data_IF_906472304362
#
_entry.id   IF_906472304362
#
_cell.length_a   1.000
_cell.length_b   1.000
_cell.length_c   1.000
_cell.angle_alpha   90.00
_cell.angle_beta   90.00
_cell.angle_gamma   90.00
#
_symmetry.space_group_name_H-M   'P 1'
#
loop_
_entity.id
_entity.type
_entity.pdbx_description
1 polymer ?
#
# COMPACT_ATOMS: atom_id res chain seq x y z
N UNK A 1 11.32 -2.74 -22.49
CA UNK A 1 12.57 -2.02 -21.85
C UNK A 1 11.92 -1.68 -20.67
N UNK A 2 12.31 -0.82 -19.67
CA UNK A 2 11.58 -0.90 -18.20
C UNK A 2 11.88 0.73 -18.53
N UNK A 3 10.17 1.14 -18.30
CA UNK A 3 10.05 3.10 -18.56
C UNK A 3 10.82 3.56 -17.65
N UNK A 4 11.02 4.41 -18.25
CA UNK A 4 12.41 5.44 -16.79
C UNK A 4 11.09 6.66 -16.89
N UNK A 5 11.44 7.37 -14.88
CA UNK A 5 10.28 8.19 -14.69
C UNK A 5 10.78 9.35 -15.50
N UNK A 6 9.86 10.22 -16.63
CA UNK A 6 9.95 11.30 -17.15
C UNK A 6 9.71 12.69 -16.95
N UNK A 7 9.98 14.06 -16.90
CA UNK A 7 9.81 14.88 -16.56
C UNK A 7 8.10 15.65 -17.36
N UNK A 8 7.92 14.78 -18.43
CA UNK A 8 6.74 14.85 -19.20
C UNK A 8 5.67 14.13 -18.68
N UNK A 9 6.02 13.10 -18.17
CA UNK A 9 5.30 12.25 -16.91
C UNK A 9 4.65 12.85 -15.75
N UNK A 10 6.01 13.82 -15.29
CA UNK A 10 5.17 14.37 -13.74
C UNK A 10 4.83 15.51 -14.20
N UNK A 11 4.46 16.07 -15.67
CA UNK A 11 3.79 17.07 -15.50
C UNK A 11 2.38 16.97 -15.93
N UNK A 12 2.40 15.56 -16.43
CA UNK A 12 1.09 14.52 -16.87
C UNK A 12 0.05 14.88 -15.40
N UNK A 13 1.16 13.99 -14.53
CA UNK A 13 0.25 13.60 -13.07
C UNK A 13 -0.35 15.57 -12.52
N UNK A 14 1.15 16.37 -12.51
CA UNK A 14 0.15 17.61 -11.95
C UNK A 14 -0.71 18.36 -13.17
N UNK A 15 -0.76 18.17 -14.18
CA UNK A 15 -2.25 18.56 -14.84
C UNK A 15 -3.58 17.63 -14.41
N UNK A 16 -3.20 16.63 -14.84
CA UNK A 16 -4.48 16.00 -14.14
C UNK A 16 -4.91 16.34 -12.16
N UNK A 17 -4.11 16.47 -11.61
CA UNK A 17 -4.25 17.21 -10.17
C UNK A 17 -5.15 18.54 -10.58
N UNK A 18 -4.40 19.36 -11.24
CA UNK A 18 -4.96 20.35 -11.53
C UNK A 18 -6.76 20.44 -12.05
N UNK A 19 -6.82 19.50 -13.40
CA UNK A 19 -7.98 18.87 -13.46
C UNK A 19 -9.25 18.84 -12.46
N UNK A 20 -8.77 17.68 -12.33
CA UNK A 20 -9.55 17.16 -10.51
C UNK A 20 -9.77 17.96 -9.59
N UNK A 21 -9.10 18.63 -9.35
CA UNK A 21 -8.70 19.92 -8.42
C UNK A 21 -9.70 21.07 -9.30
N UNK A 22 -10.22 21.58 -9.99
CA UNK A 22 -10.42 22.72 -10.86
C UNK A 22 -12.45 21.72 -10.82
N UNK A 23 -12.37 20.62 -11.33
CA UNK A 23 -13.98 20.32 -10.78
C UNK A 23 -14.80 19.94 -9.54
N UNK A 24 -13.76 19.46 -8.63
CA UNK A 24 -14.42 19.55 -6.87
C UNK A 24 -14.59 21.15 -6.43
N UNK A 25 -13.77 21.82 -6.51
CA UNK A 25 -13.70 22.79 -6.04
C UNK A 25 -13.04 24.42 -7.15
N UNK A 26 -14.24 24.86 -8.07
CA UNK A 26 -13.59 25.63 -9.12
C UNK A 26 -13.39 26.64 -8.61
N UNK A 27 -13.52 27.45 -7.35
CA UNK A 27 -12.57 28.65 -7.03
C UNK A 27 -11.36 28.37 -6.11
N UNK A 28 -10.71 27.18 -6.42
CA UNK A 28 -8.89 26.96 -5.93
C UNK A 28 -8.14 27.70 -6.69
N UNK A 29 -6.94 28.36 -6.24
CA UNK A 29 -5.77 29.28 -6.55
C UNK A 29 -4.69 28.45 -6.71
N UNK A 30 -4.64 27.70 -5.27
CA UNK A 30 -2.92 27.12 -5.32
C UNK A 30 -3.55 25.63 -4.84
N UNK A 31 -2.32 24.76 -4.81
CA UNK A 31 -2.40 23.09 -3.77
C UNK A 31 -1.10 23.36 -3.46
N UNK A 32 -0.69 22.59 -1.96
CA UNK A 32 0.68 23.13 -1.56
C UNK A 32 -0.09 21.51 -0.55
N UNK A 33 1.41 20.48 -1.05
CA UNK A 33 1.93 19.40 -0.84
C UNK A 33 3.02 19.46 -0.01
N UNK A 34 2.70 18.40 1.44
CA UNK A 34 3.37 18.70 2.25
C UNK A 34 4.27 17.40 2.73
N UNK A 35 3.65 15.76 2.13
CA UNK A 35 3.53 14.74 2.43
C UNK A 35 4.67 14.21 1.22
N UNK A 36 5.36 13.59 1.94
CA UNK A 36 6.85 13.33 0.92
C UNK A 36 6.80 12.00 -0.11
N UNK A 37 5.63 11.78 -0.32
CA UNK A 37 5.21 10.34 -0.80
C UNK A 37 4.66 11.52 -2.16
N UNK A 38 3.71 11.76 -1.76
CA UNK A 38 3.52 12.67 -3.02
C UNK A 38 3.68 13.73 -3.68
N UNK A 39 5.44 14.21 -2.76
CA UNK A 39 6.12 15.39 -3.50
C UNK A 39 7.17 14.45 -4.37
N UNK A 40 7.64 13.43 -3.94
CA UNK A 40 8.06 12.23 -4.90
C UNK A 40 6.83 11.61 -6.13
N UNK A 41 5.96 11.23 -5.64
CA UNK A 41 5.13 11.16 -7.63
C UNK A 41 5.24 12.17 -8.20
N UNK A 42 4.77 13.74 -7.58
CA UNK A 42 5.12 14.74 -8.49
C UNK A 42 6.51 15.43 -9.07
N UNK A 43 7.54 14.95 -8.58
CA UNK A 43 9.03 15.69 -8.29
C UNK A 43 9.64 14.74 -8.54
N UNK A 44 10.05 13.06 -8.71
CA UNK A 44 10.55 12.42 -8.52
C UNK A 44 11.87 12.14 -7.62
N UNK A 45 11.92 12.95 -6.68
CA UNK A 45 12.35 13.14 -5.57
C UNK A 45 12.02 13.07 -4.33
N UNK A 46 12.60 12.59 -2.79
CA UNK A 46 11.83 12.65 -1.74
C UNK A 46 12.96 13.24 -1.06
N UNK A 47 12.81 14.33 -0.83
CA UNK A 47 13.27 15.60 0.05
C UNK A 47 12.65 16.17 1.44
N UNK A 48 13.22 16.60 2.00
CA UNK A 48 12.39 17.81 3.24
C UNK A 48 12.01 18.95 2.22
N UNK A 49 10.55 19.23 2.13
CA UNK A 49 10.27 20.78 1.47
C UNK A 49 8.66 20.88 0.95
N UNK A 50 8.18 21.80 0.62
CA UNK A 50 7.03 21.83 -0.17
C UNK A 50 7.06 21.87 -1.27
N UNK A 51 5.81 21.31 -1.43
CA UNK A 51 5.48 21.34 -3.28
C UNK A 51 4.32 22.44 -3.39
N UNK A 52 4.35 23.21 -4.51
CA UNK A 52 3.75 24.56 -4.57
C UNK A 52 3.37 24.16 -6.10
N UNK A 53 1.96 23.96 -5.99
CA UNK A 53 0.98 24.46 -7.72
C UNK A 53 0.36 25.17 -7.73
N UNK A 54 0.45 26.08 -8.85
CA UNK A 54 -0.20 27.18 -8.61
C UNK A 54 -1.31 27.13 -10.23
N UNK A 55 -2.88 27.33 -9.93
CA UNK A 55 -3.72 27.12 -10.50
C UNK A 55 -3.44 26.93 -12.24
N UNK A 56 -2.71 27.72 -12.52
CA UNK A 56 -1.98 28.31 -14.03
C UNK A 56 -1.00 27.11 -14.66
N UNK A 57 -0.89 25.95 -13.42
CA UNK A 57 0.06 24.71 -13.58
C UNK A 57 1.50 24.84 -13.51
N UNK A 58 1.90 26.32 -12.98
CA UNK A 58 3.38 26.24 -12.60
C UNK A 58 3.75 25.46 -11.16
N UNK A 59 4.37 24.61 -11.36
CA UNK A 59 4.77 23.75 -10.38
C UNK A 59 6.62 24.02 -9.75
N UNK A 60 6.74 24.27 -8.53
CA UNK A 60 7.39 24.40 -7.96
C UNK A 60 7.98 23.98 -6.47
N UNK A 61 9.09 23.15 -6.76
CA UNK A 61 9.22 22.15 -5.50
C UNK A 61 10.42 23.27 -4.68
N UNK A 62 9.98 23.37 -3.40
CA UNK A 62 11.40 24.36 -2.84
C UNK A 62 12.00 22.93 -1.34
N UNK A 63 12.85 22.62 -1.78
CA UNK A 63 13.97 21.71 -1.15
C UNK A 63 14.85 22.81 -0.29
N UNK A 64 14.30 22.16 1.25
CA UNK A 64 14.75 22.24 2.10
C UNK A 64 16.34 21.84 2.66
N UNK A 65 16.42 21.04 2.44
CA UNK A 65 17.76 20.09 2.71
C UNK A 65 18.25 19.40 1.51
N UNK A 66 19.36 18.94 1.27
CA UNK A 66 19.73 18.06 -0.23
C UNK A 66 18.88 18.67 -1.34
N UNK A 67 19.51 19.98 -1.63
CA UNK A 67 18.77 20.84 -2.40
C UNK A 67 19.70 20.06 -4.15
N UNK A 68 20.68 20.05 -3.78
CA UNK A 68 21.52 19.69 -4.63
C UNK A 68 21.29 17.96 -5.38
N UNK A 69 20.75 17.35 -4.16
CA UNK A 69 20.42 16.19 -4.51
C UNK A 69 18.81 15.92 -5.17
N UNK A 70 18.15 17.17 -4.61
CA UNK A 70 17.04 16.88 -5.52
C UNK A 70 17.20 17.36 -7.09
N UNK A 71 18.06 18.09 -7.12
CA UNK A 71 17.82 18.69 -8.22
C UNK A 71 18.77 17.41 -9.28
N UNK A 72 19.47 16.50 -8.69
CA UNK A 72 20.40 15.34 -9.69
C UNK A 72 19.44 14.44 -9.58
N UNK A 73 18.62 14.11 -8.51
CA UNK A 73 17.15 12.95 -8.85
C UNK A 73 16.30 13.49 -9.78
N UNK A 74 15.58 14.67 -10.01
CA UNK A 74 14.63 14.77 -10.39
C UNK A 74 14.69 15.04 -11.74
N UNK A 75 13.53 14.93 -12.64
CA UNK A 75 13.55 14.70 -14.46
C UNK A 75 13.15 16.13 -14.42
N UNK A 76 12.65 17.29 -13.42
CA UNK A 76 12.06 18.33 -13.34
C UNK A 76 12.69 19.53 -12.33
N UNK A 77 14.41 19.41 -12.65
CA UNK A 77 14.98 19.88 -12.49
C UNK A 77 15.18 21.66 -12.14
N UNK A 78 14.78 22.27 -13.25
CA UNK A 78 14.25 23.67 -13.25
C UNK A 78 13.23 24.20 -12.27
N UNK A 79 12.22 23.28 -12.07
CA UNK A 79 11.16 23.60 -10.76
C UNK A 79 11.98 23.72 -9.51
N UNK A 80 12.75 23.14 -8.99
CA UNK A 80 13.54 22.72 -7.76
C UNK A 80 14.26 24.31 -7.24
N UNK A 81 13.79 24.36 -6.05
CA UNK A 81 14.43 25.56 -5.41
C UNK A 81 15.22 25.60 -4.01
N UNK A 82 15.91 26.03 -3.59
CA UNK A 82 16.29 25.85 -1.70
C UNK A 82 15.44 26.84 -1.29
N UNK A 83 15.37 26.22 0.01
CA UNK A 83 14.32 27.00 1.24
C UNK A 83 15.08 26.47 2.16
N UNK A 84 15.26 27.39 3.41
CA UNK A 84 15.77 27.26 4.55
C UNK A 84 14.16 27.34 5.60
N UNK A 85 13.84 28.59 4.84
CA UNK A 85 12.47 28.82 5.37
C UNK A 85 11.49 28.94 4.53
N UNK A 86 10.35 29.08 5.11
CA UNK A 86 8.60 29.31 4.18
C UNK A 86 9.16 30.72 3.14
N UNK A 87 9.53 32.02 4.57
CA UNK A 87 9.67 33.37 3.51
C UNK A 87 10.64 32.79 2.44
N UNK A 88 11.35 32.22 1.83
CA UNK A 88 12.39 32.39 1.16
C UNK A 88 11.57 31.31 -0.41
N UNK A 89 10.59 30.40 0.19
CA UNK A 89 9.59 30.46 -0.81
C UNK A 89 8.34 31.55 -1.00
N UNK A 90 8.19 31.97 -0.51
CA UNK A 90 7.45 33.54 -0.61
C UNK A 90 8.13 34.39 -1.38
N UNK A 91 9.52 34.51 -1.27
CA UNK A 91 10.22 35.41 -2.62
C UNK A 91 9.98 35.32 -3.73
N UNK A 92 9.84 33.81 -4.21
CA UNK A 92 9.84 33.22 -5.62
C UNK A 92 8.48 33.13 -6.07
N UNK A 93 7.51 32.46 -5.27
CA UNK A 93 6.39 32.32 -5.68
C UNK A 93 5.13 33.07 -5.13
N UNK A 94 5.33 34.39 -4.76
CA UNK A 94 4.97 35.37 -4.08
C UNK A 94 3.71 34.97 -2.84
N UNK A 95 3.39 35.84 -1.75
CA UNK A 95 2.21 35.73 -1.06
C UNK A 95 1.23 35.20 -1.13
N UNK A 96 0.27 35.68 -2.40
CA UNK A 96 -1.37 35.51 -2.59
C UNK A 96 -1.23 33.90 -3.05
N UNK A 97 -1.86 33.36 -2.09
CA UNK A 97 -2.18 31.73 -2.28
C UNK A 97 -3.69 31.25 -2.55
N UNK A 98 -4.61 32.72 -2.23
CA UNK A 98 -6.34 32.04 -2.39
C UNK A 98 -6.48 30.96 -1.67
N UNK A 99 -7.46 30.63 -1.96
CA UNK A 99 -8.67 29.07 -1.78
C UNK A 99 -7.41 28.19 -2.08
N UNK A 100 -7.35 27.65 -1.14
CA UNK A 100 -6.03 26.76 -0.78
C UNK A 100 -6.12 24.96 -0.87
N UNK A 101 -5.63 24.23 -1.82
CA UNK A 101 -6.15 22.39 -1.49
C UNK A 101 -4.57 22.28 -0.47
N UNK A 102 -4.91 21.78 1.05
CA UNK A 102 -3.54 20.99 1.60
C UNK A 102 -4.29 19.81 1.55
N UNK A 103 -2.63 19.07 2.24
CA UNK A 103 -3.39 17.61 2.60
C UNK A 103 -3.28 17.88 4.78
N UNK A 104 -4.74 17.91 4.47
CA UNK A 104 -5.31 18.19 5.96
C UNK A 104 -4.91 17.27 6.90
N UNK A 105 -4.93 15.90 6.55
CA UNK A 105 -4.59 14.52 6.90
C UNK A 105 -2.90 14.76 7.61
N UNK A 106 -2.48 15.26 6.88
CA UNK A 106 -0.48 15.65 7.23
C UNK A 106 -0.15 17.01 7.40
N UNK A 107 -1.08 17.59 7.62
CA UNK A 107 -0.71 19.37 8.09
C UNK A 107 -1.02 19.58 9.32
N UNK A 108 0.08 19.34 10.15
CA UNK A 108 -0.59 19.61 12.02
C UNK A 108 -1.11 21.29 11.97
N UNK A 109 -1.42 21.69 12.99
CA UNK A 109 -2.21 22.94 12.84
C UNK A 109 -0.79 23.94 13.14
N UNK A 110 0.35 23.37 13.93
CA UNK A 110 1.68 23.91 13.75
C UNK A 110 2.19 24.66 12.40
N UNK A 111 1.92 23.59 11.46
CA UNK A 111 2.54 23.60 10.63
C UNK A 111 1.56 24.84 9.47
N UNK A 112 0.15 24.42 9.40
CA UNK A 112 -0.85 25.72 8.60
C UNK A 112 -0.82 27.17 9.20
N UNK A 113 -0.60 27.12 10.92
CA UNK A 113 -0.09 28.42 11.25
C UNK A 113 1.20 29.14 10.89
N UNK A 114 2.26 28.30 10.62
CA UNK A 114 3.85 28.74 10.07
C UNK A 114 3.81 28.94 8.43
N UNK A 115 3.03 27.92 7.77
CA UNK A 115 2.23 28.35 6.29
C UNK A 115 1.56 29.73 6.17
N UNK A 116 0.67 30.17 6.96
CA UNK A 116 -0.51 31.65 6.98
C UNK A 116 0.28 32.81 7.62
N UNK A 117 1.14 32.03 8.55
CA UNK A 117 2.13 33.26 8.53
C UNK A 117 2.93 33.83 7.71
N UNK A 118 3.15 33.69 6.47
CA UNK A 118 3.91 33.41 5.59
C UNK A 118 3.49 33.62 3.94
N UNK A 119 1.84 32.69 4.08
CA UNK A 119 1.15 33.12 2.55
C UNK A 119 -0.31 33.70 2.85
N UNK A 120 -0.56 34.12 1.97
CA UNK A 120 -2.57 35.03 2.36
C UNK A 120 -3.19 33.54 1.84
N UNK A 121 -3.21 32.71 2.47
CA UNK A 121 -4.23 31.97 2.35
C UNK A 121 -5.32 32.14 2.79
N UNK A 122 -6.60 31.82 1.66
CA UNK A 122 -8.19 32.35 2.15
C UNK A 122 -8.71 30.62 2.27
N UNK A 123 -9.45 29.85 1.92
CA UNK A 123 -10.01 29.08 2.26
C UNK A 123 -9.36 27.81 2.10
N UNK A 124 -9.45 26.55 3.21
CA UNK A 124 -8.69 25.91 3.32
C UNK A 124 -9.64 24.47 2.57
N UNK A 125 -9.38 23.94 1.43
CA UNK A 125 -9.69 22.33 1.16
C UNK A 125 -8.65 21.35 1.26
N UNK A 126 -9.39 20.02 1.32
CA UNK A 126 -8.88 18.99 1.95
C UNK A 126 -8.07 18.50 0.41
N UNK A 127 -7.04 17.92 0.44
CA UNK A 127 -6.56 17.57 -0.92
C UNK A 127 -6.66 15.86 -0.65
N UNK A 128 -6.69 15.26 0.30
CA UNK A 128 -6.09 13.79 0.13
C UNK A 128 -7.27 12.75 -0.67
N UNK A 129 -8.59 13.34 -0.78
CA UNK A 129 -9.45 12.92 -1.97
C UNK A 129 -8.87 12.46 -3.13
N UNK A 130 -8.48 13.75 -3.64
CA UNK A 130 -8.35 13.96 -5.04
C UNK A 130 -6.70 13.25 -5.45
N UNK A 131 -5.56 13.53 -4.19
CA UNK A 131 -4.66 13.00 -4.59
C UNK A 131 -4.69 11.21 -4.53
N UNK A 132 -5.46 10.60 -3.61
CA UNK A 132 -6.09 9.09 -3.93
C UNK A 132 -6.66 8.72 -5.15
N UNK A 133 -7.73 9.93 -5.67
CA UNK A 133 -8.47 9.45 -6.68
C UNK A 133 -7.13 9.22 -8.43
N UNK A 134 -6.35 10.00 -7.85
CA UNK A 134 -4.92 10.41 -9.32
C UNK A 134 -4.03 8.82 -9.12
N UNK A 135 -4.00 8.90 -8.01
CA UNK A 135 -2.81 8.12 -7.65
C UNK A 135 -3.29 6.54 -7.87
N UNK A 136 -4.99 5.85 -7.88
CA UNK A 136 -5.74 4.93 -7.89
C UNK A 136 -5.42 4.07 -9.48
N UNK A 137 -4.94 4.88 -10.41
CA UNK A 137 -4.59 4.75 -11.85
C UNK A 137 -3.47 5.02 -12.19
N UNK A 138 -2.72 4.08 -12.33
CA UNK A 138 -1.37 4.34 -12.53
C UNK A 138 -1.11 4.18 -14.24
N UNK A 139 0.32 4.65 -14.48
CA UNK A 139 0.81 5.22 -15.79
C UNK A 139 1.65 3.51 -15.89
N UNK A 140 2.24 3.96 -17.49
CA UNK A 140 3.10 2.58 -18.09
C UNK A 140 4.01 2.05 -16.60
N UNK A 141 4.63 3.50 -16.45
CA UNK A 141 6.32 3.59 -15.81
C UNK A 141 5.68 3.03 -13.85
N UNK A 142 4.51 3.16 -13.78
CA UNK A 142 4.05 2.78 -12.36
C UNK A 142 3.91 1.03 -12.47
N UNK A 143 2.89 1.41 -13.49
CA UNK A 143 2.58 -0.33 -13.57
C UNK A 143 4.22 -1.65 -14.02
N UNK A 144 5.07 -0.86 -14.86
CA UNK A 144 6.59 -1.35 -14.99
C UNK A 144 7.18 -1.94 -13.59
N UNK A 145 6.97 -0.84 -12.45
CA UNK A 145 7.57 -0.75 -11.26
C UNK A 145 7.01 -1.85 -10.58
N UNK A 146 5.83 -1.90 -10.22
CA UNK A 146 4.45 -2.72 -9.92
C UNK A 146 4.60 -3.92 -10.28
N UNK A 147 4.73 -4.39 -11.57
CA UNK A 147 5.18 -5.72 -12.31
C UNK A 147 6.31 -6.41 -11.87
N UNK A 148 7.40 -5.58 -11.35
CA UNK A 148 8.74 -5.99 -11.31
C UNK A 148 9.10 -6.18 -9.71
N UNK A 149 7.97 -5.19 -8.83
CA UNK A 149 7.92 -5.55 -7.25
C UNK A 149 6.86 -7.03 -7.09
N UNK A 150 5.77 -7.41 -8.04
CA UNK A 150 5.19 -8.86 -8.11
C UNK A 150 6.06 -10.12 -8.24
N UNK A 151 6.54 -10.17 -9.40
CA UNK A 151 7.45 -10.80 -10.22
C UNK A 151 8.64 -11.32 -8.78
N UNK A 152 9.44 -10.43 -8.08
CA UNK A 152 10.32 -10.94 -7.14
C UNK A 152 9.39 -11.09 -6.10
N UNK A 153 8.48 -10.23 -5.41
CA UNK A 153 7.79 -10.89 -4.36
C UNK A 153 7.08 -12.47 -4.57
N UNK A 154 6.90 -12.81 -5.41
CA UNK A 154 6.93 -14.36 -6.46
C UNK A 154 7.67 -15.24 -6.28
N UNK A 155 8.93 -15.33 -6.80
CA UNK A 155 10.10 -15.68 -6.04
C UNK A 155 10.70 -15.80 -4.86
N UNK A 156 10.78 -14.47 -3.79
CA UNK A 156 10.85 -14.46 -2.69
C UNK A 156 10.20 -15.73 -1.80
N UNK A 157 8.59 -15.41 -2.45
CA UNK A 157 7.57 -16.55 -1.45
C UNK A 157 7.19 -17.69 -1.55
N UNK A 158 7.73 -18.08 -3.28
CA UNK A 158 7.78 -19.54 -3.71
C UNK A 158 8.48 -20.53 -3.46
N UNK A 159 9.91 -19.59 -3.93
CA UNK A 159 11.26 -19.84 -4.55
C UNK A 159 12.27 -19.97 -3.17
N UNK A 160 12.05 -18.81 -2.07
CA UNK A 160 13.25 -18.62 -1.28
C UNK A 160 12.67 -18.85 0.16
N UNK A 161 11.67 -18.46 0.30
CA UNK A 161 11.34 -18.94 1.54
C UNK A 161 11.13 -20.28 2.52
N UNK A 162 10.62 -21.07 1.15
CA UNK A 162 10.75 -22.85 1.28
C UNK A 162 12.15 -23.69 2.35
N UNK A 163 13.59 -22.63 1.33
CA UNK A 163 14.58 -22.98 2.02
C UNK A 163 15.19 -22.54 3.28
N UNK A 164 14.60 -21.49 3.62
CA UNK A 164 14.90 -20.88 5.05
C UNK A 164 14.57 -21.47 5.95
N UNK A 165 12.87 -21.58 5.96
CA UNK A 165 12.57 -22.61 7.08
C UNK A 165 12.93 -23.69 7.52
N UNK A 166 13.11 -23.73 9.25
CA UNK A 166 13.41 -24.48 9.94
C UNK A 166 13.29 -24.96 11.54
N UNK A 167 13.19 -26.01 11.97
CA UNK A 167 12.83 -26.32 13.02
C UNK A 167 13.69 -25.73 14.20
N UNK A 168 12.50 -25.17 15.15
CA UNK A 168 13.41 -23.99 16.27
C UNK A 168 13.37 -22.37 16.04
N UNK A 169 13.61 -22.44 14.87
CA UNK A 169 13.58 -20.48 14.01
C UNK A 169 12.33 -19.93 15.22
N UNK A 170 12.78 -18.69 15.73
CA UNK A 170 11.71 -17.61 16.13
C UNK A 170 11.41 -17.06 15.01
N UNK A 171 10.12 -16.55 15.30
CA UNK A 171 9.32 -15.46 13.59
C UNK A 171 10.04 -14.23 14.00
N UNK A 172 11.04 -13.90 14.50
CA UNK A 172 11.89 -12.46 14.85
C UNK A 172 12.70 -12.90 13.82
N UNK A 173 13.81 -14.62 14.00
CA UNK A 173 14.76 -14.75 13.18
C UNK A 173 14.19 -14.93 11.48
N UNK A 174 12.87 -15.61 11.27
CA UNK A 174 12.62 -15.74 10.33
C UNK A 174 12.29 -14.34 9.13
N UNK A 175 11.55 -13.53 10.60
CA UNK A 175 11.84 -11.40 9.71
C UNK A 175 13.45 -11.51 9.37
N UNK A 176 14.27 -11.51 9.84
CA UNK A 176 15.48 -10.71 10.20
C UNK A 176 15.87 -11.81 8.85
N UNK A 177 15.88 -12.46 8.55
CA UNK A 177 16.60 -13.52 7.45
C UNK A 177 15.31 -13.49 5.87
N UNK A 178 14.70 -13.48 6.13
CA UNK A 178 13.32 -12.82 5.49
C UNK A 178 13.49 -11.05 4.55
N UNK A 179 13.75 -10.49 5.19
CA UNK A 179 14.07 -8.95 4.86
C UNK A 179 15.42 -9.04 4.21
N UNK A 180 16.79 -9.78 5.01
CA UNK A 180 18.10 -10.10 4.02
C UNK A 180 18.01 -10.57 2.54
N UNK A 181 16.79 -11.29 2.41
CA UNK A 181 16.52 -12.13 1.16
C UNK A 181 15.66 -11.00 0.52
N UNK A 182 14.59 -10.42 0.44
CA UNK A 182 14.23 -9.55 0.19
C UNK A 182 15.22 -7.93 -0.18
N UNK A 183 16.24 -7.71 0.89
CA UNK A 183 16.89 -6.85 -0.05
C UNK A 183 18.00 -7.39 -1.41
N UNK A 184 18.13 -8.74 -1.27
CA UNK A 184 19.22 -9.43 -1.92
C UNK A 184 18.29 -9.36 -3.63
N UNK A 185 16.93 -9.74 -3.58
CA UNK A 185 15.76 -9.56 -4.69
C UNK A 185 15.83 -8.24 -4.86
N UNK A 186 15.99 -7.14 -4.50
CA UNK A 186 16.37 -5.37 -4.71
C UNK A 186 14.99 -4.84 -4.00
N UNK A 187 14.31 -5.45 -3.02
CA UNK A 187 13.28 -5.22 -2.16
C UNK A 187 14.18 -3.41 -1.52
N UNK A 188 13.48 -2.28 -1.60
CA UNK A 188 14.36 -0.83 -1.33
C UNK A 188 13.87 -0.71 0.28
N UNK A 189 13.76 -1.35 0.65
CA UNK A 189 14.08 -1.58 2.59
C UNK A 189 12.96 -0.74 3.27
N UNK A 190 11.57 -0.61 2.39
CA UNK A 190 10.86 -0.14 3.15
C UNK A 190 9.25 -0.81 2.45
N UNK A 191 8.38 -1.00 3.92
CA UNK A 191 7.22 -0.92 3.48
C UNK A 191 6.19 0.54 4.01
N UNK A 192 5.64 0.72 2.93
CA UNK A 192 4.96 1.85 3.74
C UNK A 192 3.24 1.83 3.31
N UNK A 193 2.69 2.34 4.60
CA UNK A 193 1.41 2.38 4.80
C UNK A 193 0.79 3.76 5.03
N UNK A 194 -0.50 3.89 4.31
CA UNK A 194 -1.69 5.14 4.43
C UNK A 194 -1.88 5.27 5.87
N UNK A 195 -2.13 4.16 6.35
CA UNK A 195 -2.44 4.35 8.47
C UNK A 195 -1.73 5.18 9.04
N UNK A 196 -2.46 5.74 9.71
CA UNK A 196 -1.70 7.24 10.86
C UNK A 196 -0.53 5.79 11.68
N UNK A 197 0.18 6.47 12.02
CA UNK A 197 1.32 6.02 12.85
C UNK A 197 1.68 4.76 12.90
N UNK A 198 1.57 3.91 11.63
CA UNK A 198 1.12 2.02 11.33
C UNK A 198 3.40 2.00 11.06
N UNK A 199 3.89 1.51 12.14
CA UNK A 199 4.92 1.11 12.07
C UNK A 199 5.25 -0.30 12.20
N UNK A 200 5.41 -0.80 10.43
CA UNK A 200 5.45 -2.06 10.06
C UNK A 200 6.62 -2.21 9.00
N UNK A 201 7.78 -2.78 9.51
CA UNK A 201 8.96 -2.93 8.71
C UNK A 201 9.09 -3.51 7.57
N UNK A 202 8.23 -4.98 7.31
CA UNK A 202 7.85 -5.54 5.88
C UNK A 202 6.83 -6.36 6.02
N UNK A 203 6.03 -6.85 7.15
CA UNK A 203 4.69 -7.16 6.77
C UNK A 203 4.74 -8.14 8.43
N UNK A 204 3.32 -9.05 7.90
CA UNK A 204 3.17 -9.94 9.03
C UNK A 204 3.61 -11.55 9.33
N UNK A 205 4.26 -11.40 9.99
CA UNK A 205 4.74 -13.32 10.06
C UNK A 205 4.39 -14.03 11.38
N UNK A 206 4.06 -14.74 10.96
CA UNK A 206 3.36 -15.36 12.49
C UNK A 206 3.35 -16.98 12.07
N UNK A 207 3.33 -17.88 13.56
CA UNK A 207 3.55 -19.52 13.06
C UNK A 207 2.10 -20.07 14.08
N UNK A 208 1.64 -20.81 13.44
CA UNK A 208 0.54 -21.35 13.78
C UNK A 208 -0.60 -20.77 14.73
N UNK A 209 -1.43 -20.32 15.78
CA UNK A 209 -1.93 -19.48 16.69
C UNK A 209 -1.47 -18.09 16.10
N UNK A 210 -0.35 -17.64 16.84
CA UNK A 210 0.11 -16.87 16.70
C UNK A 210 -0.45 -15.55 15.14
N UNK A 211 -0.94 -16.29 14.17
CA UNK A 211 -1.20 -15.51 13.39
C UNK A 211 -2.76 -15.34 13.14
N UNK A 212 -3.65 -16.05 14.22
CA UNK A 212 -4.70 -15.37 15.31
C UNK A 212 -4.68 -14.01 16.21
N UNK A 213 -3.43 -13.39 16.39
CA UNK A 213 -3.39 -12.82 17.37
C UNK A 213 -3.89 -11.18 17.12
N UNK A 214 -4.62 -10.69 18.10
CA UNK A 214 -5.19 -9.18 17.63
C UNK A 214 -4.00 -8.68 17.47
N UNK A 215 -4.27 -7.03 16.68
CA UNK A 215 -3.24 -6.58 16.16
C UNK A 215 -4.32 -4.87 16.13
N UNK A 216 -3.46 -3.93 15.82
CA UNK A 216 -3.89 -3.12 15.44
C UNK A 216 -3.82 -2.34 14.27
N UNK A 217 -3.72 -3.80 13.23
CA UNK A 217 -3.22 -2.98 12.37
C UNK A 217 -4.54 -3.33 11.46
N UNK A 218 -4.67 -3.05 10.23
CA UNK A 218 -5.98 -2.93 9.52
C UNK A 218 -6.08 -3.77 8.42
N UNK A 219 -6.03 -5.29 8.77
CA UNK A 219 -5.35 -6.52 7.85
C UNK A 219 -6.05 -7.69 8.32
N UNK A 220 -6.83 -9.10 7.62
CA UNK A 220 -7.35 -9.89 8.63
C UNK A 220 -6.21 -10.78 9.54
N UNK A 221 -5.01 -10.44 9.08
CA UNK A 221 -3.53 -11.50 9.64
C UNK A 221 -3.58 -10.78 11.04
N UNK A 222 -2.76 -11.29 11.97
CA UNK A 222 -2.32 -11.18 13.51
C UNK A 222 -1.07 -11.59 13.55
N UNK A 223 -0.48 -10.82 14.50
CA UNK A 223 0.71 -11.48 15.18
C UNK A 223 0.94 -11.05 16.37
N UNK A 224 1.98 -11.76 17.51
CA UNK A 224 1.83 -11.85 18.66
C UNK A 224 2.61 -10.03 19.12
N UNK A 225 3.39 -9.74 18.42
CA UNK A 225 4.54 -8.74 18.38
C UNK A 225 5.57 -9.15 19.05
N UNK A 226 7.03 -8.52 19.19
CA UNK A 226 7.73 -8.16 19.99
C UNK A 226 7.92 -8.30 21.36
N UNK A 227 7.26 -7.25 21.47
CA UNK A 227 6.69 -6.67 22.92
C UNK A 227 5.58 -5.95 23.11
N UNK A 228 5.06 -5.84 24.27
CA UNK A 228 3.35 -4.02 23.78
C UNK A 228 4.22 -3.17 23.05
N UNK A 229 5.38 -3.18 23.36
CA UNK A 229 5.54 -1.46 22.76
C UNK A 229 6.09 -1.55 20.59
N UNK A 230 6.02 -2.60 20.84
CA UNK A 230 6.34 -3.43 19.09
C UNK A 230 5.94 -4.20 18.63
N UNK A 231 4.38 -3.93 18.68
CA UNK A 231 3.37 -4.91 18.53
C UNK A 231 3.36 -5.21 17.27
N UNK A 232 3.69 -4.90 15.87
CA UNK A 232 3.80 -5.57 14.60
C UNK A 232 5.50 -5.74 14.49
N UNK A 233 5.55 -6.96 15.15
CA UNK A 233 7.07 -7.98 14.46
C UNK A 233 6.99 -8.89 14.89
N UNK A 234 7.15 -9.94 14.37
CA UNK A 234 7.66 -11.05 15.19
C UNK A 234 7.94 -11.29 16.65
N UNK A 235 7.02 -12.26 17.19
CA UNK A 235 8.13 -12.76 18.67
C UNK A 235 9.31 -13.83 18.96
N UNK A 236 10.04 -13.25 19.25
CA UNK A 236 11.53 -14.43 20.13
C UNK A 236 11.24 -15.62 20.63
N UNK A 237 10.15 -15.74 21.11
CA UNK A 237 9.59 -17.05 22.20
C UNK A 237 8.50 -17.87 21.14
N UNK A 238 8.12 -17.72 20.16
CA UNK A 238 7.17 -18.18 19.19
C UNK A 238 8.17 -19.49 18.44
N UNK A 239 8.41 -20.36 18.74
CA UNK A 239 9.37 -20.87 17.85
C UNK A 239 8.71 -21.71 16.88
N UNK A 240 9.05 -22.24 15.87
CA UNK A 240 8.53 -22.94 14.60
C UNK A 240 8.77 -24.71 14.91
N UNK A 241 7.83 -25.51 14.87
CA UNK A 241 7.65 -26.48 15.16
C UNK A 241 6.70 -27.33 13.98
N UNK A 242 7.15 -29.14 13.91
CA UNK A 242 6.77 -29.45 12.85
C UNK A 242 5.09 -29.58 12.91
N UNK A 243 4.35 -29.35 11.85
CA UNK A 243 2.55 -29.07 12.23
C UNK A 243 2.16 -27.75 11.95
N UNK A 244 2.65 -26.56 12.33
CA UNK A 244 2.69 -25.29 12.25
C UNK A 244 2.49 -24.57 10.62
N UNK A 245 1.80 -24.23 10.70
CA UNK A 245 1.45 -23.39 9.35
C UNK A 245 1.88 -21.91 9.67
N UNK A 246 2.89 -21.92 8.85
CA UNK A 246 4.34 -20.79 8.64
C UNK A 246 3.00 -19.25 7.74
N UNK A 247 2.21 -18.31 8.50
CA UNK A 247 1.47 -17.40 7.78
C UNK A 247 2.97 -15.78 7.20
N UNK A 248 2.77 -15.75 6.11
CA UNK A 248 3.78 -14.74 5.54
C UNK A 248 2.89 -13.71 4.85
N UNK A 249 2.77 -12.08 5.41
CA UNK A 249 1.77 -11.38 4.80
C UNK A 249 2.71 -10.47 4.60
N UNK A 250 3.43 -10.06 3.77
CA UNK A 250 4.68 -8.93 3.86
C UNK A 250 4.61 -8.30 2.28
N UNK A 251 5.13 -6.72 2.12
CA UNK A 251 4.96 -5.89 0.98
C UNK A 251 6.30 -6.19 0.40
N UNK A 252 6.37 -6.00 -0.91
CA UNK A 252 7.75 -6.00 -1.53
C UNK A 252 7.74 -3.88 -2.61
N UNK A 253 8.98 -3.73 -2.28
CA UNK A 253 9.09 -2.32 -3.23
C UNK A 253 10.17 -2.06 -4.12
N UNK A 254 9.63 -1.92 -5.22
CA UNK A 254 10.76 -1.66 -6.10
C UNK A 254 9.98 -0.03 -6.76
N UNK A 255 11.45 1.00 -7.21
CA UNK A 255 11.19 2.30 -7.39
C UNK A 255 9.80 3.09 -6.53
N UNK A 256 9.85 2.64 -5.29
CA UNK A 256 8.71 3.07 -4.14
C UNK A 256 7.61 2.54 -4.44
N UNK A 257 7.44 1.85 -5.61
CA UNK A 257 5.46 1.47 -6.05
C UNK A 257 5.93 0.08 -5.06
N UNK A 258 4.60 -1.00 -4.21
CA UNK A 258 4.83 -1.72 -4.05
C UNK A 258 3.59 -2.75 -4.45
N UNK A 259 4.04 -4.55 -4.59
CA UNK A 259 2.91 -5.53 -4.38
C UNK A 259 2.93 -5.95 -2.85
N UNK A 260 1.77 -6.56 -2.95
CA UNK A 260 1.35 -7.39 -1.78
C UNK A 260 1.13 -8.31 -1.62
N UNK A 261 1.37 -9.77 -0.91
CA UNK A 261 0.96 -10.98 -1.39
C UNK A 261 1.01 -11.69 0.28
N UNK A 262 0.32 -12.62 0.40
CA UNK A 262 0.47 -13.34 1.43
C UNK A 262 0.25 -15.10 0.50
N UNK A 263 1.35 -15.60 1.60
CA UNK A 263 1.51 -17.27 1.34
C UNK A 263 1.65 -17.82 2.90
N UNK A 264 1.24 -19.22 2.64
CA UNK A 264 1.23 -19.86 4.14
C UNK A 264 2.00 -20.94 3.68
N UNK A 265 2.47 -21.39 4.55
CA UNK A 265 2.89 -22.81 4.69
C UNK A 265 2.44 -23.56 5.66
N UNK A 266 3.00 -25.20 5.33
CA UNK A 266 2.53 -26.60 5.91
C UNK A 266 4.10 -26.72 6.19
N UNK A 267 4.83 -26.33 7.76
CA UNK A 267 6.22 -27.14 7.86
C UNK A 267 6.18 -28.17 8.81
N UNK A 268 7.16 -28.68 7.97
CA UNK A 268 7.21 -30.60 8.60
C UNK A 268 5.96 -31.55 8.82
N UNK A 269 5.29 -31.16 7.95
CA UNK A 269 3.64 -32.52 8.09
C UNK A 269 3.01 -31.96 6.76
N UNK A 270 1.63 -32.41 6.61
CA UNK A 270 0.58 -32.02 5.88
C UNK A 270 -0.57 -31.37 6.75
N UNK A 271 -1.16 -30.37 6.00
CA UNK A 271 -2.70 -29.68 6.64
C UNK A 271 -3.51 -30.88 6.67
N UNK A 272 -4.42 -30.60 7.77
CA UNK A 272 -5.62 -31.62 7.84
C UNK A 272 -6.70 -30.88 6.49
N UNK A 273 -7.47 -31.51 6.47
CA UNK A 273 -8.54 -31.68 5.55
C UNK A 273 -9.66 -30.29 5.46
N UNK A 274 -9.83 -29.65 6.91
CA UNK A 274 -10.45 -28.95 7.10
C UNK A 274 -9.54 -27.65 6.81
N UNK A 275 -8.29 -27.84 6.99
CA UNK A 275 -7.35 -26.25 6.72
C UNK A 275 -7.35 -26.27 5.15
N UNK A 276 -6.71 -27.49 4.37
CA UNK A 276 -6.73 -27.74 2.82
C UNK A 276 -8.39 -26.85 2.30
N UNK A 277 -9.48 -27.47 3.02
CA UNK A 277 -10.48 -27.21 2.18
C UNK A 277 -10.76 -25.29 2.55
N UNK A 278 -10.70 -25.38 3.71
CA UNK A 278 -10.97 -23.20 4.22
C UNK A 278 -10.37 -22.79 3.60
N UNK A 279 -8.33 -23.43 3.10
CA UNK A 279 -7.52 -22.03 2.40
C UNK A 279 -8.53 -22.37 0.88
N UNK A 280 -8.40 -23.29 0.55
CA UNK A 280 -9.02 -23.19 -1.19
C UNK A 280 -10.10 -22.17 -1.36
N UNK A 281 -10.98 -22.65 -0.05
CA UNK A 281 -12.89 -21.58 -0.25
C UNK A 281 -11.92 -20.11 -0.26
N UNK A 282 -10.58 -19.58 0.53
CA UNK A 282 -10.65 -18.40 0.20
C UNK A 282 -10.03 -17.92 -0.83
N UNK A 283 -9.23 -18.84 -1.30
CA UNK A 283 -8.51 -18.95 -3.00
C UNK A 283 -9.53 -18.33 -4.64
N UNK A 284 -10.84 -19.30 -3.82
CA UNK A 284 -11.79 -19.52 -5.07
C UNK A 284 -12.75 -17.61 -4.79
N UNK A 285 -12.60 -17.48 -3.13
CA UNK A 285 -12.99 -16.16 -3.36
C UNK A 285 -12.28 -14.79 -3.95
N UNK A 286 -11.10 -15.07 -3.85
CA UNK A 286 -9.89 -13.79 -4.49
C UNK A 286 -10.35 -14.75 -5.89
N UNK A 287 -10.35 -15.35 -6.53
CA UNK A 287 -10.08 -15.32 -7.66
C UNK A 287 -11.70 -14.86 -8.69
N UNK A 288 -12.98 -15.62 -7.69
CA UNK A 288 -14.16 -14.74 -8.41
C UNK A 288 -14.14 -13.09 -8.32
N UNK A 289 -13.79 -12.61 -6.71
CA UNK A 289 -13.29 -11.20 -6.78
C UNK A 289 -12.31 -10.99 -7.91
N UNK A 290 -11.37 -11.19 -8.13
CA UNK A 290 -10.51 -10.86 -9.04
C UNK A 290 -10.92 -11.23 -10.91
N UNK A 291 -11.94 -11.89 -11.04
CA UNK A 291 -12.91 -11.52 -11.92
C UNK A 291 -14.09 -10.79 -12.43
N UNK A 292 -13.97 -9.97 -11.01
CA UNK A 292 -15.48 -8.89 -10.98
C UNK A 292 -14.19 -7.77 -10.99
N UNK A 293 -13.01 -7.65 -11.39
CA UNK A 293 -12.39 -6.24 -11.38
C UNK A 293 -12.27 -5.92 -13.00
N UNK A 294 -13.51 -5.52 -13.24
CA UNK A 294 -13.25 -4.71 -14.76
C UNK A 294 -13.53 -3.18 -14.16
N UNK A 295 -13.28 -2.93 -15.66
CA UNK A 295 -13.78 -1.16 -15.73
C UNK A 295 -15.00 -0.89 -15.77
N UNK A 296 -15.87 -0.31 -15.27
CA UNK A 296 -17.22 0.04 -14.95
C UNK A 296 -17.90 -0.81 -13.60
N UNK A 297 -17.45 -1.80 -13.02
CA UNK A 297 -17.57 -2.00 -11.67
C UNK A 297 -17.50 -1.60 -10.80
N UNK A 298 -18.69 -1.57 -9.68
CA UNK A 298 -18.60 -0.98 -8.51
C UNK A 298 -18.30 -1.92 -7.11
N UNK A 299 -16.94 -1.18 -6.30
CA UNK A 299 -16.63 -1.92 -5.41
C UNK A 299 -17.44 -2.54 -4.41
N UNK A 300 -18.52 -1.69 -3.90
CA UNK A 300 -19.61 -1.88 -2.97
C UNK A 300 -20.44 -3.27 -3.68
N UNK A 301 -20.51 -3.03 -4.68
CA UNK A 301 -21.39 -4.13 -5.48
C UNK A 301 -20.67 -5.22 -5.82
N UNK A 302 -19.01 -5.26 -5.62
CA UNK A 302 -18.52 -6.47 -5.75
C UNK A 302 -18.47 -7.29 -4.51
N UNK A 303 -18.29 -6.46 -3.23
CA UNK A 303 -18.17 -6.57 -1.72
C UNK A 303 -19.46 -7.35 -2.00
N UNK A 304 -20.84 -6.69 -2.27
CA UNK A 304 -21.61 -7.21 -1.69
C UNK A 304 -22.42 -8.61 -2.35
N UNK A 305 -21.78 -8.66 -3.49
CA UNK A 305 -22.12 -9.82 -4.12
C UNK A 305 -21.05 -10.73 -3.76
N UNK A 306 -19.99 -10.64 -2.98
CA UNK A 306 -18.83 -12.37 -2.88
C UNK A 306 -19.74 -12.25 -1.72
N UNK A 307 -20.13 -11.26 -0.67
CA UNK A 307 -20.19 -11.58 0.45
C UNK A 307 -21.51 -12.23 0.66
N UNK A 308 -22.70 -11.95 -0.11
CA UNK A 308 -24.23 -13.09 -0.21
C UNK A 308 -23.75 -14.12 -0.37
N UNK A 309 -23.03 -14.29 -1.23
CA UNK A 309 -22.53 -15.50 -1.12
C UNK A 309 -22.19 -16.88 -0.34
N UNK A 310 -21.45 -16.33 0.34
CA UNK A 310 -20.98 -16.57 1.55
C UNK A 310 -21.79 -17.25 2.67
N UNK A 311 -21.81 -18.81 2.76
CA UNK A 311 -22.30 -19.55 4.68
C UNK A 311 -22.60 -18.75 5.74
N UNK A 312 -23.08 -18.75 6.55
CA UNK A 312 -22.83 -18.06 7.82
C UNK A 312 -21.91 -18.48 8.48
N UNK A 313 -21.93 -20.05 8.44
CA UNK A 313 -20.55 -20.80 8.79
C UNK A 313 -19.40 -20.68 8.76
N UNK A 314 -19.02 -20.14 7.14
CA UNK A 314 -17.72 -19.84 6.65
C UNK A 314 -17.51 -18.14 6.97
N UNK A 315 -18.43 -17.42 6.93
CA UNK A 315 -18.41 -15.76 7.83
C UNK A 315 -18.16 -15.75 9.64
N UNK A 316 -18.00 -16.74 10.06
CA UNK A 316 -17.21 -16.86 11.06
C UNK A 316 -16.01 -17.01 10.80
N UNK A 317 -15.23 -16.32 11.92
CA UNK A 317 -13.53 -16.04 11.42
C UNK A 317 -13.17 -15.62 10.26
N UNK A 318 -14.32 -15.50 9.22
CA UNK A 318 -13.62 -14.83 7.73
C UNK A 318 -13.28 -13.30 7.81
N UNK A 319 -12.03 -12.71 7.43
CA UNK A 319 -11.28 -11.63 6.85
C UNK A 319 -11.19 -11.01 8.80
N UNK A 320 -10.36 -12.34 9.35
CA UNK A 320 -10.21 -11.99 10.54
C UNK A 320 -10.12 -13.05 11.97
N UNK A 321 -10.62 -12.79 12.91
CA UNK A 321 -10.47 -13.77 14.25
C UNK A 321 -11.27 -12.83 15.19
N UNK A 322 -12.17 -14.26 15.79
CA UNK A 322 -13.31 -13.30 16.65
C UNK A 322 -13.74 -12.17 16.53
N UNK A 323 -13.68 -11.10 17.25
CA UNK A 323 -14.53 -9.95 17.06
C UNK A 323 -13.59 -9.32 16.04
N UNK A 324 -12.52 -9.10 15.99
CA UNK A 324 -11.51 -8.46 15.30
C UNK A 324 -11.62 -9.12 13.55
N UNK A 325 -12.62 -8.19 12.93
CA UNK A 325 -12.38 -8.09 11.82
C UNK A 325 -12.42 -7.09 11.05
N UNK A 326 -11.76 -7.97 9.59
CA UNK A 326 -11.84 -5.81 8.65
C UNK A 326 -13.11 -6.45 7.49
N UNK A 327 -13.66 -5.26 7.35
CA UNK A 327 -14.52 -5.13 6.44
C UNK A 327 -14.67 -4.40 4.63
N UNK A 328 -13.27 -5.66 4.40
CA UNK A 328 -13.65 -5.49 2.51
C UNK A 328 -13.04 -6.61 2.21
N UNK A 329 -12.48 -6.94 1.46
CA UNK A 329 -12.29 -7.67 0.26
C UNK A 329 -10.78 -7.37 0.10
N UNK A 330 -10.52 -6.50 -0.17
CA UNK A 330 -8.79 -5.82 -1.03
C UNK A 330 -8.56 -4.73 -0.87
N UNK A 331 -7.88 -3.88 -1.00
CA UNK A 331 -7.50 -2.17 -1.42
C UNK A 331 -6.53 -1.97 -2.35
N UNK A 332 -6.31 -0.79 -2.65
CA UNK A 332 -5.76 -0.33 -3.64
C UNK A 332 -3.81 -0.53 -3.45
N UNK A 333 -3.24 -0.67 -4.52
CA UNK A 333 -1.67 -0.85 -4.15
C UNK A 333 -1.25 0.27 -5.08
N UNK A 334 -0.26 0.64 -4.33
CA UNK A 334 0.49 2.20 -5.52
C UNK A 334 2.01 2.24 -4.34
N UNK A 335 2.39 3.74 -4.32
CA UNK A 335 3.20 4.28 -3.57
C UNK A 335 3.66 3.79 -1.69
N UNK A 336 1.81 3.72 -1.37
CA UNK A 336 1.59 2.80 -0.24
C UNK A 336 1.22 1.39 -0.38
N UNK A 337 1.34 0.24 0.40
CA UNK A 337 0.78 -0.75 0.70
C UNK A 337 -0.50 -1.09 0.47
N UNK A 338 -0.99 -0.11 1.18
CA UNK A 338 -2.58 0.17 1.76
C UNK A 338 -3.14 1.33 0.84
N UNK A 339 -3.78 1.63 -0.37
CA UNK A 339 -4.01 2.58 -1.16
C UNK A 339 -5.57 2.50 -1.30
N UNK A 340 -6.33 4.01 -1.34
CA UNK A 340 -7.57 4.18 -1.60
C UNK A 340 -7.58 3.96 -3.49
N UNK A 341 -8.86 3.08 -3.85
CA UNK A 341 -10.33 2.84 -2.76
C UNK A 341 -10.04 1.46 -2.59
N UNK A 342 -11.12 0.15 -1.98
CA UNK A 342 -11.04 -0.26 -1.14
C UNK A 342 -12.50 -1.05 -1.63
N UNK A 343 -12.16 -2.76 -2.02
CA UNK A 343 -13.30 -3.44 -2.36
C UNK A 343 -14.47 -3.50 -0.87
N UNK A 344 -15.47 -2.73 -1.20
CA UNK A 344 -16.02 -2.83 0.40
C UNK A 344 -17.21 -1.86 0.24
N UNK A 345 -17.81 -1.89 1.14
CA UNK A 345 -18.92 -1.47 1.41
C UNK A 345 -18.22 0.48 1.60
N UNK A 346 -19.34 1.54 0.93
CA UNK A 346 -19.56 3.29 0.24
C UNK A 346 -18.43 3.11 0.01
N UNK A 347 -17.72 2.26 -1.45
CA UNK A 347 -16.68 2.59 -2.65
C UNK A 347 -17.58 1.99 -4.16
N UNK A 348 -18.42 3.73 -4.17
CA UNK A 348 -19.43 3.62 -5.16
C UNK A 348 -19.09 4.10 -6.56
N UNK A 349 -17.55 4.64 -6.47
CA UNK A 349 -17.27 5.19 -7.66
C UNK A 349 -16.54 3.63 -8.51
N UNK A 350 -17.34 4.04 -10.00
CA UNK A 350 -16.64 2.96 -10.82
C UNK A 350 -14.94 2.64 -10.92
N UNK A 351 -14.72 1.18 -11.09
CA UNK A 351 -13.45 0.98 -11.18
C UNK A 351 -12.73 1.33 -12.81
N UNK A 352 -11.40 1.76 -12.60
CA UNK A 352 -11.02 2.16 -14.14
C UNK A 352 -9.58 1.30 -14.34
N UNK A 353 -9.29 1.32 -15.65
CA UNK A 353 -8.30 0.53 -16.20
C UNK A 353 -7.03 0.96 -15.96
N UNK A 354 -6.05 0.41 -15.59
CA UNK A 354 -4.57 0.49 -14.87
C UNK A 354 -4.95 1.14 -13.70
N UNK A 355 -6.23 0.74 -12.30
CA UNK A 355 -6.01 0.44 -11.33
C UNK A 355 -5.28 -0.84 -10.77
N UNK A 356 -4.44 -0.64 -9.07
CA UNK A 356 -4.08 -1.76 -8.54
C UNK A 356 -4.66 -2.46 -7.40
N UNK A 357 -4.83 -3.56 -7.56
CA UNK A 357 -5.18 -4.24 -6.07
C UNK A 357 -4.69 -5.00 -5.70
N UNK A 358 -4.17 -5.41 -3.80
CA UNK A 358 -4.67 -6.31 -3.19
C UNK A 358 -5.81 -7.07 -2.92
N UNK A 359 -5.94 -8.01 -2.80
CA UNK A 359 -7.13 -9.21 -2.49
C UNK A 359 -6.96 -10.34 -1.92
N UNK A 360 -7.18 -9.72 -0.57
CA UNK A 360 -6.96 -11.10 0.75
C UNK A 360 -7.90 -11.74 1.36
N UNK A 361 -8.47 -12.45 0.64
CA UNK A 361 -9.34 -13.38 1.52
C UNK A 361 -8.86 -14.66 2.48
N UNK A 362 -8.91 -14.37 3.64
CA UNK A 362 -8.25 -15.03 4.80
C UNK A 362 -8.97 -15.54 5.77
N UNK A 363 -9.12 -16.60 6.40
CA UNK A 363 -10.13 -16.84 7.83
C UNK A 363 -9.08 -17.42 8.64
N UNK A 364 -9.26 -17.10 9.52
CA UNK A 364 -8.83 -17.40 11.15
C UNK A 364 -9.27 -19.02 11.55
N UNK A 365 -9.23 -20.00 11.60
CA UNK A 365 -9.46 -21.54 11.71
C UNK A 365 -8.48 -21.67 13.41
N UNK A 366 -9.79 -21.82 14.60
CA UNK A 366 -9.19 -22.07 16.19
C UNK A 366 -8.50 -22.87 16.11
N UNK A 367 -7.24 -22.65 17.10
CA UNK A 367 -5.88 -23.49 17.76
C UNK A 367 -5.38 -23.78 16.38
N UNK A 368 -4.87 -23.53 15.30
CA UNK A 368 -4.68 -23.58 14.09
C UNK A 368 -3.85 -22.60 13.53
N UNK A 369 -4.54 -21.43 13.19
CA UNK A 369 -3.94 -20.23 12.72
C UNK A 369 -4.37 -19.61 11.49
N UNK A 370 -4.28 -18.66 11.01
CA UNK A 370 -4.59 -17.98 10.00
C UNK A 370 -4.38 -18.57 8.10
N UNK A 371 -5.17 -19.14 7.46
CA UNK A 371 -5.28 -19.61 5.68
C UNK A 371 -5.64 -18.51 4.90
N UNK A 372 -5.63 -18.76 3.75
CA UNK A 372 -6.35 -17.66 2.77
C UNK A 372 -4.60 -17.41 2.25
N UNK A 373 -5.00 -16.13 1.28
CA UNK A 373 -3.76 -16.02 0.67
C UNK A 373 -4.22 -14.31 -0.20
N UNK A 374 -2.88 -13.99 -0.21
CA UNK A 374 -3.15 -12.16 -1.03
C UNK A 374 -2.44 -12.12 -1.83
N UNK A 375 -3.35 -11.70 -3.00
CA UNK A 375 -2.26 -11.55 -4.47
C UNK A 375 -2.43 -9.97 -5.19
N UNK A 376 -1.42 -9.21 -5.61
CA UNK A 376 -1.73 -8.14 -6.57
C UNK A 376 -2.07 -8.47 -8.07
N UNK A 377 -3.31 -7.58 -8.23
CA UNK A 377 -3.99 -7.66 -9.33
C UNK A 377 -4.40 -5.98 -9.82
N UNK A 378 -3.70 -5.95 -11.56
CA UNK A 378 -4.02 -4.75 -12.21
C UNK A 378 -5.38 -5.12 -12.83
N UNK A 379 -6.32 -3.91 -12.80
CA UNK A 379 -7.44 -3.94 -13.78
C UNK A 379 -7.43 -4.13 -14.82
N UNK A 380 -7.81 -4.85 -16.12
CA UNK A 380 -7.80 -5.13 -17.52
C UNK A 380 -8.84 -5.13 -17.93
N UNK A 381 -9.15 -4.63 -19.16
CA UNK A 381 -10.82 -5.00 -19.77
C UNK A 381 -11.34 -6.22 -19.46
N UNK A 382 -10.64 -7.38 -19.48
CA UNK A 382 -11.13 -8.71 -18.99
C UNK A 382 -11.23 -9.40 -17.82
N UNK A 383 -10.71 -8.52 -16.61
CA UNK A 383 -10.64 -8.71 -14.98
C UNK A 383 -9.38 -8.64 -14.92
N UNK A 384 -8.98 -8.45 -13.44
CA UNK A 384 -7.85 -8.89 -12.91
C UNK A 384 -6.66 -9.34 -12.89
N UNK A 385 -5.91 -8.88 -13.64
CA UNK A 385 -4.64 -9.76 -14.19
C UNK A 385 -3.85 -9.57 -12.62
N UNK A 386 -3.18 -10.85 -12.35
CA UNK A 386 -2.71 -11.45 -11.03
C UNK A 386 -0.73 -11.36 -11.19
N UNK A 387 0.20 -10.45 -10.74
CA UNK A 387 1.11 -9.78 -10.86
C UNK A 387 1.87 -10.75 -9.75
N UNK A 388 1.54 -11.65 -8.72
CA UNK A 388 2.07 -11.81 -7.64
C UNK A 388 1.96 -13.76 -7.90
N UNK A 389 1.10 -13.99 -8.54
CA UNK A 389 0.50 -15.03 -8.55
C UNK A 389 1.31 -16.34 -8.98
N UNK A 390 0.86 -17.53 -8.70
CA UNK A 390 2.05 -18.61 -8.93
C UNK A 390 1.27 -19.31 -7.87
N UNK A 391 1.89 -20.06 -7.07
CA UNK A 391 1.92 -21.26 -6.07
C UNK A 391 0.08 -20.68 -5.26
N UNK A 392 -0.69 -21.25 -5.08
CA UNK A 392 -1.94 -20.52 -4.53
C UNK A 392 -2.25 -21.56 -3.47
N UNK A 393 -1.69 -22.57 -3.20
CA UNK A 393 -2.15 -23.89 -2.62
C UNK A 393 -1.19 -23.76 -1.30
N UNK A 394 -1.38 -24.42 -0.02
CA UNK A 394 -0.32 -24.39 1.06
C UNK A 394 0.99 -25.23 0.86
N UNK A 395 2.03 -24.28 0.77
CA UNK A 395 3.19 -25.06 0.43
C UNK A 395 3.87 -25.96 1.44
N UNK A 396 4.06 -26.98 1.07
CA UNK A 396 4.79 -27.92 1.90
C UNK A 396 5.80 -27.61 1.91
N UNK A 397 6.79 -27.89 3.74
CA UNK A 397 8.12 -27.82 3.65
C UNK A 397 8.66 -28.46 4.84
#
# INVERSE_FOLDING_TARGET
>A
MKEILTGKELKKRAKRLCAVATEKYPDWDTIIILGRVNQYYFTGTMQDGILIIKKDGKLMYFARRSYERAKIESPISDCIYPMEKYSDAAEVCGKLFGNTLIETDIATIEVLERLQGKFEIGRIYPLKKILSEIRAIKSPYELDAIREAGKRHKCLLEEVVPGILREGMSEVELSAELFEKMLKLGHQGVSRFSSYQTEMIIGQIAFGVNSLYPTNFDGPGGMKGLSPAVPLFGSRNTLLKKGDLVFIDVGFCVEGYHSDKTQVYMFGGKPSEEVEKTHRQCIEIQKKTASLLKPGNIPSEIYNSIMSCLESSFLENFMGFGDRKVRFLGHGVGLHVDELPVIAKGFDNPLKENMVFALEPKKGIPQVGMVGGEDTYIITPDGGECITGGERDIILV
#
